data_IF_002149600067
#
_entry.id   IF_002149600067
#
_cell.length_a   1.000
_cell.length_b   1.000
_cell.length_c   1.000
_cell.angle_alpha   90.00
_cell.angle_beta   90.00
_cell.angle_gamma   90.00
#
_symmetry.space_group_name_H-M   'P 1'
#
loop_
_entity.id
_entity.type
_entity.pdbx_description
1 polymer ?
#
# COMPACT_ATOMS: atom_id res chain seq x y z
N UNK A 1 -6.00 1.11 -4.13
CA UNK A 1 -6.59 0.30 -5.03
C UNK A 1 -6.56 -1.26 -4.01
N UNK A 2 -8.00 -0.98 -3.52
CA UNK A 2 -8.12 -1.91 -2.23
C UNK A 2 -8.24 -3.46 -2.85
N UNK A 3 -8.61 -3.60 -4.09
CA UNK A 3 -9.04 -4.53 -4.92
C UNK A 3 -7.61 -5.58 -5.06
N UNK A 4 -6.60 -5.04 -5.45
CA UNK A 4 -5.31 -6.04 -5.28
C UNK A 4 -4.59 -6.08 -4.08
N UNK A 5 -4.74 -5.23 -3.08
CA UNK A 5 -4.20 -5.28 -1.62
C UNK A 5 -3.29 -4.76 -1.50
N UNK A 6 -3.48 -3.67 -0.39
CA UNK A 6 -2.26 -2.30 0.02
C UNK A 6 -0.87 -3.05 0.51
N UNK A 7 -0.93 -4.08 0.89
CA UNK A 7 0.13 -4.85 1.10
C UNK A 7 1.03 -5.30 -0.12
N UNK A 8 0.62 -5.80 -1.28
CA UNK A 8 1.20 -5.92 -2.39
C UNK A 8 1.86 -4.37 -3.13
N UNK A 9 0.47 -3.35 -2.80
CA UNK A 9 1.10 -2.04 -2.88
C UNK A 9 2.63 -1.36 -2.61
N UNK A 10 2.26 -1.56 -1.31
CA UNK A 10 3.00 -1.11 -0.31
C UNK A 10 4.91 -1.72 -0.59
N UNK A 11 4.75 -3.07 -0.84
CA UNK A 11 6.03 -3.56 -1.15
C UNK A 11 6.33 -3.50 -2.70
N UNK A 12 5.78 -3.07 -3.64
CA UNK A 12 5.86 -2.88 -4.88
C UNK A 12 6.68 -1.39 -5.29
N UNK A 13 5.68 -0.31 -4.11
CA UNK A 13 6.52 1.30 -4.18
C UNK A 13 7.52 1.05 -3.28
N UNK A 14 7.28 0.59 -2.35
CA UNK A 14 9.33 0.33 -1.60
C UNK A 14 10.46 0.00 -2.44
N UNK A 15 10.07 -1.26 -3.31
CA UNK A 15 11.12 -1.65 -4.20
C UNK A 15 11.59 -0.74 -4.77
N UNK A 16 10.72 0.06 -5.65
CA UNK A 16 10.46 0.98 -6.91
C UNK A 16 11.17 2.29 -6.56
N UNK A 17 10.87 2.68 -5.49
CA UNK A 17 11.75 3.53 -4.58
C UNK A 17 13.43 3.35 -4.32
N UNK A 18 13.23 2.07 -3.66
CA UNK A 18 14.92 1.98 -4.01
C UNK A 18 15.33 1.80 -4.58
N UNK A 19 15.20 1.36 -5.58
CA UNK A 19 15.89 0.66 -7.09
C UNK A 19 16.48 2.00 -7.54
N UNK A 20 15.07 2.81 -8.06
CA UNK A 20 15.11 3.74 -8.72
C UNK A 20 15.56 5.38 -8.42
N UNK A 21 15.34 5.32 -7.01
CA UNK A 21 15.62 6.20 -6.35
C UNK A 21 14.72 7.76 -6.55
N UNK A 22 13.36 7.22 -7.01
CA UNK A 22 12.56 8.48 -7.92
C UNK A 22 11.45 8.50 -6.55
N UNK A 23 11.64 9.96 -6.36
CA UNK A 23 10.37 10.71 -5.45
C UNK A 23 9.25 10.37 -5.44
N UNK A 24 8.88 9.48 -7.17
CA UNK A 24 7.50 9.92 -7.40
C UNK A 24 6.96 7.92 -7.54
N UNK A 25 7.86 7.60 -6.75
CA UNK A 25 7.19 5.97 -5.70
C UNK A 25 7.81 6.06 -4.43
N UNK A 26 7.94 6.73 -4.11
CA UNK A 26 8.05 7.00 -2.61
C UNK A 26 6.79 6.58 -2.09
N UNK A 27 6.50 5.45 -1.14
CA UNK A 27 5.26 5.19 -0.97
C UNK A 27 4.42 6.11 0.57
N UNK A 28 3.67 6.66 0.48
CA UNK A 28 2.91 7.50 1.79
C UNK A 28 2.71 6.49 2.84
N UNK A 29 3.26 8.14 3.66
CA UNK A 29 2.58 7.39 5.14
C UNK A 29 1.17 6.60 5.51
N UNK A 30 -0.16 7.19 4.79
CA UNK A 30 -1.26 6.56 4.68
C UNK A 30 -1.23 5.28 4.52
N UNK A 31 -0.43 4.81 3.35
CA UNK A 31 -0.84 3.67 2.61
C UNK A 31 0.50 2.87 3.82
N UNK A 32 1.36 3.26 4.55
CA UNK A 32 2.07 2.50 5.11
C UNK A 32 1.50 2.12 6.62
N UNK A 33 0.49 3.04 7.21
CA UNK A 33 -0.51 2.52 8.05
C UNK A 33 -1.22 1.87 7.99
N UNK A 34 -2.38 1.88 6.95
CA UNK A 34 -3.51 1.18 6.69
C UNK A 34 -2.40 -0.54 6.41
N UNK A 35 -1.52 -0.61 6.05
CA UNK A 35 -0.83 -1.94 5.77
C UNK A 35 -1.08 -2.74 7.50
N UNK A 36 -0.14 -1.76 8.26
CA UNK A 36 0.25 -1.64 9.54
C UNK A 36 -0.88 -2.29 10.35
N UNK A 37 -2.29 -1.43 10.13
CA UNK A 37 -3.23 -1.92 10.84
C UNK A 37 -4.00 -3.20 10.31
N UNK A 38 -3.49 -3.84 9.07
CA UNK A 38 -3.75 -4.78 8.91
C UNK A 38 -5.31 -4.63 7.53
N UNK A 39 -5.22 -3.26 7.45
CA UNK A 39 -6.68 -2.65 6.73
C UNK A 39 -5.77 -3.00 4.90
N UNK A 40 -5.82 -4.30 4.44
CA UNK A 40 -5.56 -4.81 3.18
C UNK A 40 -6.36 -4.54 2.09
N UNK A 41 -7.30 -3.93 2.60
CA UNK A 41 -8.67 -3.71 1.30
C UNK A 41 -9.43 -4.66 0.92
N UNK A 42 -9.67 -5.16 0.20
CA UNK A 42 -11.30 -6.14 0.04
C UNK A 42 -11.22 -7.28 0.72
N UNK A 43 -9.71 -8.02 0.38
CA UNK A 43 -9.26 -9.24 1.34
C UNK A 43 -9.31 -8.90 2.88
N UNK A 44 -9.52 -8.06 3.45
CA UNK A 44 -9.54 -7.96 4.77
C UNK A 44 -10.94 -6.98 5.12
N UNK A 45 -12.00 -6.80 4.39
CA UNK A 45 -13.25 -6.17 4.85
C UNK A 45 -12.85 -4.58 4.44
N UNK A 46 -11.42 -4.20 4.68
CA UNK A 46 -11.43 -2.60 4.96
C UNK A 46 -10.22 -2.60 4.41
N UNK A 47 -10.12 -0.97 3.29
CA UNK A 47 -8.74 -0.30 2.81
C UNK A 47 -8.96 1.28 3.22
N UNK A 48 -9.01 1.50 1.94
CA UNK A 48 -9.43 2.69 1.75
C UNK A 48 -10.77 2.96 1.97
N UNK A 49 -11.60 1.79 1.55
CA UNK A 49 -12.93 2.12 1.56
C UNK A 49 -13.45 0.63 2.74
N UNK A 50 -14.61 0.94 3.15
CA UNK A 50 -15.55 -0.51 3.79
C UNK A 50 -15.51 -1.25 2.63
N UNK A 51 -15.24 -2.54 2.94
CA UNK A 51 -15.91 -3.56 1.68
C UNK A 51 -16.69 -4.87 2.19
#
# INVERSE_FOLDING_TARGET
TDLVGLDVRLAIAEYLYRELKSEAFRPPEILRRLVAEGRLGKKSGRGFYEW
#
